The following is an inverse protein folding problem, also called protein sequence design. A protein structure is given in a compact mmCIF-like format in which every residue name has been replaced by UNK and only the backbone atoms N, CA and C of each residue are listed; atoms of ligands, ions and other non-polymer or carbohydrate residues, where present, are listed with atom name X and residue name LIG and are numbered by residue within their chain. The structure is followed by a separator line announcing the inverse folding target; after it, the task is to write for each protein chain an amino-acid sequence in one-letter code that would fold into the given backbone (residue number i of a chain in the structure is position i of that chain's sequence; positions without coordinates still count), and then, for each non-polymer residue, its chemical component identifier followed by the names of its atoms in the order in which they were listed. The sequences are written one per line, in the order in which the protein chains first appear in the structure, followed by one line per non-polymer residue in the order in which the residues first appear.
data_IF_361475744139
#
_entry.id   IF_361475744139
#
_cell.length_a   1.000
_cell.length_b   1.000
_cell.length_c   1.000
_cell.angle_alpha   90.00
_cell.angle_beta   90.00
_cell.angle_gamma   90.00
#
_symmetry.space_group_name_H-M   'P 1'
#
loop_
_entity.id
_entity.type
_entity.pdbx_description
1 polymer ?
#
# COMPACT_ATOMS: atom_id res chain seq x y z
N UNK A 1 -64.42 30.99 -37.34
CA UNK A 1 -63.45 30.51 -37.39
C UNK A 1 -62.56 31.19 -36.37
N UNK A 2 -62.25 31.05 -35.25
CA UNK A 2 -61.04 31.82 -34.47
C UNK A 2 -60.01 30.30 -34.45
N UNK A 3 -58.72 30.69 -35.31
CA UNK A 3 -57.37 29.70 -35.53
C UNK A 3 -56.55 30.44 -34.18
N UNK A 4 -56.32 28.98 -32.87
CA UNK A 4 -55.53 29.74 -31.37
C UNK A 4 -54.38 29.37 -32.17
N UNK A 5 -53.28 30.53 -32.03
CA UNK A 5 -51.85 30.24 -32.14
C UNK A 5 -51.16 30.05 -30.69
N UNK A 6 -50.57 28.79 -30.59
CA UNK A 6 -49.98 27.98 -29.14
C UNK A 6 -48.37 29.10 -29.30
N UNK A 7 -48.26 29.32 -28.04
CA UNK A 7 -46.61 29.84 -28.45
C UNK A 7 -46.20 29.01 -27.24
N UNK A 8 -45.34 28.33 -28.03
CA UNK A 8 -44.09 27.57 -27.54
C UNK A 8 -43.07 28.30 -26.63
N UNK A 9 -43.38 28.14 -25.48
CA UNK A 9 -42.25 29.22 -24.95
C UNK A 9 -40.76 27.87 -24.44
N UNK A 10 -39.39 28.12 -25.22
CA UNK A 10 -38.10 27.58 -24.87
C UNK A 10 -37.87 27.95 -24.01
N UNK A 11 -37.87 27.14 -22.77
CA UNK A 11 -37.00 27.57 -21.42
C UNK A 11 -35.32 26.82 -22.07
N UNK A 12 -34.27 27.60 -22.28
CA UNK A 12 -33.04 27.56 -22.12
C UNK A 12 -32.27 27.86 -20.86
N UNK A 13 -32.05 26.20 -20.21
CA UNK A 13 -31.25 26.14 -19.53
C UNK A 13 -30.02 26.45 -19.44
N UNK A 14 -29.60 27.38 -18.82
CA UNK A 14 -28.17 28.03 -18.88
C UNK A 14 -27.44 26.77 -17.53
N UNK A 15 -26.83 26.30 -17.91
CA UNK A 15 -26.19 25.31 -16.95
C UNK A 15 -24.70 26.15 -16.80
N UNK A 16 -24.76 26.41 -15.30
CA UNK A 16 -23.63 26.60 -15.02
C UNK A 16 -22.32 25.51 -14.59
N UNK A 17 -21.54 25.69 -15.78
CA UNK A 17 -20.34 24.75 -15.46
C UNK A 17 -19.56 25.48 -14.22
N UNK A 18 -19.82 24.64 -12.72
CA UNK A 18 -18.87 24.42 -11.97
C UNK A 18 -17.50 24.66 -12.83
N UNK A 19 -16.86 25.42 -12.27
CA UNK A 19 -14.82 25.30 -13.00
C UNK A 19 -14.72 24.31 -11.70
N UNK A 20 -14.29 23.26 -11.96
CA UNK A 20 -13.53 22.22 -10.71
C UNK A 20 -12.07 22.99 -10.27
N UNK A 21 -11.96 23.47 -9.30
CA UNK A 21 -10.38 24.19 -9.16
C UNK A 21 -9.58 23.16 -10.21
N UNK A 22 -8.45 23.65 -10.79
CA UNK A 22 -7.31 23.70 -11.11
C UNK A 22 -6.60 23.19 -9.79
N UNK A 23 -6.25 22.19 -9.52
CA UNK A 23 -5.07 21.80 -8.20
C UNK A 23 -4.10 22.06 -9.05
N UNK A 24 -3.58 22.64 -8.77
CA UNK A 24 -2.03 23.08 -9.91
C UNK A 24 -1.37 22.10 -8.84
N UNK A 25 -0.52 21.41 -9.73
CA UNK A 25 0.36 20.36 -9.30
C UNK A 25 1.70 20.91 -8.18
N UNK A 26 1.66 20.10 -7.42
CA UNK A 26 2.79 20.52 -5.74
C UNK A 26 3.76 20.26 -6.82
N UNK A 27 4.45 21.40 -6.79
CA UNK A 27 6.01 21.27 -6.90
C UNK A 27 6.81 20.66 -6.41
N UNK A 28 6.75 20.31 -5.03
CA UNK A 28 7.16 19.52 -4.33
C UNK A 28 7.24 17.58 -5.39
N UNK A 29 5.96 17.30 -5.53
CA UNK A 29 5.52 16.33 -5.80
C UNK A 29 5.95 16.10 -7.38
N UNK A 30 6.42 17.31 -8.07
CA UNK A 30 6.65 17.40 -9.95
C UNK A 30 8.46 17.53 -9.70
N UNK A 31 8.61 17.94 -11.17
CA UNK A 31 10.05 18.34 -11.41
C UNK A 31 11.14 17.39 -10.89
N UNK A 32 11.26 16.44 -11.46
CA UNK A 32 12.11 15.46 -10.48
C UNK A 32 13.37 16.06 -11.15
N UNK A 33 14.64 15.55 -10.82
CA UNK A 33 16.07 15.89 -11.22
C UNK A 33 16.16 14.76 -12.23
N UNK A 34 16.75 14.54 -13.20
CA UNK A 34 17.48 13.76 -14.23
C UNK A 34 17.39 12.66 -13.05
N UNK A 35 16.94 11.58 -14.01
CA UNK A 35 17.12 10.09 -13.43
C UNK A 35 16.12 9.76 -12.10
N UNK A 36 15.81 10.30 -11.55
CA UNK A 36 14.88 10.83 -10.26
C UNK A 36 13.28 10.27 -10.51
N UNK A 37 12.93 10.42 -11.83
CA UNK A 37 10.95 10.26 -12.21
C UNK A 37 10.76 9.21 -12.02
N UNK A 38 9.44 9.16 -11.34
CA UNK A 38 9.10 8.32 -10.78
C UNK A 38 8.48 6.96 -12.25
N UNK A 39 8.38 7.55 -12.71
CA UNK A 39 8.13 6.46 -14.30
C UNK A 39 9.34 6.04 -14.74
N UNK A 40 10.55 6.88 -14.54
CA UNK A 40 11.88 5.89 -14.58
C UNK A 40 12.18 4.98 -13.67
N UNK A 41 12.21 5.81 -12.27
CA UNK A 41 12.29 4.53 -11.13
C UNK A 41 11.52 3.35 -11.14
N UNK A 42 10.41 3.33 -11.02
CA UNK A 42 9.07 2.39 -11.16
C UNK A 42 8.93 1.50 -12.28
N UNK A 43 9.24 1.87 -13.68
CA UNK A 43 9.50 0.54 -14.53
C UNK A 43 10.96 -0.20 -14.29
N UNK A 44 12.03 0.62 -13.94
CA UNK A 44 13.20 -0.46 -13.58
C UNK A 44 12.93 -0.97 -12.35
N UNK A 45 12.04 -0.89 -11.38
CA UNK A 45 12.11 -1.87 -10.48
C UNK A 45 10.75 -3.13 -10.76
N UNK A 46 9.65 -2.36 -11.27
CA UNK A 46 8.91 -3.53 -11.80
C UNK A 46 9.53 -4.21 -13.05
N UNK A 47 10.31 -3.98 -14.07
CA UNK A 47 11.30 -4.86 -15.00
C UNK A 47 11.93 -5.65 -14.19
N UNK A 48 12.89 -5.39 -13.23
CA UNK A 48 13.31 -6.06 -12.36
C UNK A 48 12.35 -7.28 -11.73
N UNK A 49 11.11 -6.56 -10.53
CA UNK A 49 10.62 -7.86 -10.37
C UNK A 49 10.05 -8.75 -11.34
N UNK A 50 9.18 -8.33 -12.67
CA UNK A 50 8.75 -9.30 -13.43
C UNK A 50 9.47 -10.18 -14.53
N UNK A 51 11.10 -9.79 -14.61
CA UNK A 51 12.04 -10.59 -14.77
C UNK A 51 12.87 -11.49 -13.89
N UNK A 52 12.23 -11.36 -12.36
CA UNK A 52 13.53 -12.52 -11.24
C UNK A 52 12.39 -13.73 -10.79
N UNK A 53 12.49 -14.57 -10.73
CA UNK A 53 12.07 -15.76 -10.08
C UNK A 53 11.07 -15.79 -8.70
N UNK A 54 10.38 -16.67 -8.60
CA UNK A 54 9.38 -16.89 -7.41
C UNK A 54 11.00 -16.55 -6.07
N UNK A 55 10.37 -15.92 -4.85
CA UNK A 55 11.29 -16.03 -4.06
C UNK A 55 10.60 -16.55 -2.57
N UNK A 56 11.77 -16.91 -2.17
CA UNK A 56 11.73 -17.79 -0.77
C UNK A 56 11.85 -16.70 0.27
N UNK A 57 11.31 -15.54 0.61
CA UNK A 57 12.37 -14.61 1.42
C UNK A 57 13.49 -13.94 1.81
N UNK A 58 14.27 -14.45 0.19
CA UNK A 58 15.69 -14.23 0.11
C UNK A 58 16.44 -15.61 0.68
N UNK A 59 15.69 -16.24 1.21
CA UNK A 59 16.66 -17.36 1.44
C UNK A 59 16.60 -18.46 0.39
N UNK A 60 17.58 -19.20 0.01
CA UNK A 60 18.13 -20.20 -0.65
C UNK A 60 16.71 -21.28 -1.11
N UNK A 61 16.64 -21.41 -2.44
CA UNK A 61 16.25 -22.86 -3.22
C UNK A 61 14.62 -21.89 -3.26
N UNK A 62 13.76 -22.73 -4.19
CA UNK A 62 12.19 -22.47 -4.60
C UNK A 62 11.23 -22.40 -3.56
N UNK A 63 10.61 -21.17 -3.35
CA UNK A 63 9.47 -21.20 -2.25
C UNK A 63 8.41 -22.29 -2.44
N UNK A 64 7.90 -22.68 -1.47
CA UNK A 64 6.70 -23.50 -1.37
C UNK A 64 5.40 -22.81 -2.02
N UNK A 65 5.10 -21.98 -1.76
CA UNK A 65 4.00 -20.67 -2.27
C UNK A 65 4.22 -18.90 -2.42
N UNK A 66 3.69 -18.27 -2.98
CA UNK A 66 3.88 -17.41 -3.31
C UNK A 66 3.90 -16.17 -2.21
N UNK A 67 4.97 -15.85 -1.59
CA UNK A 67 5.29 -15.03 -0.37
C UNK A 67 4.86 -13.90 -0.52
N UNK A 68 4.31 -13.29 0.94
CA UNK A 68 3.57 -12.16 1.07
C UNK A 68 4.40 -10.77 0.09
N UNK A 69 5.53 -11.12 0.46
CA UNK A 69 6.69 -9.64 0.18
C UNK A 69 6.62 -9.86 -1.56
N UNK A 70 6.62 -10.75 -2.35
CA UNK A 70 6.27 -11.04 -3.50
C UNK A 70 4.48 -10.87 -3.79
N UNK A 71 3.86 -11.26 -3.36
CA UNK A 71 2.43 -10.75 -3.52
C UNK A 71 2.46 -9.14 -3.44
N UNK A 72 2.64 -8.53 -2.53
CA UNK A 72 2.65 -6.85 -2.84
C UNK A 72 3.63 -6.23 -3.48
N UNK A 73 4.60 -6.89 -4.04
CA UNK A 73 5.61 -6.40 -4.95
C UNK A 73 4.48 -6.45 -5.66
N UNK A 74 3.96 -7.73 -6.65
CA UNK A 74 3.25 -7.78 -7.63
C UNK A 74 1.90 -6.64 -7.93
N UNK A 75 1.17 -7.03 -6.73
CA UNK A 75 0.18 -5.62 -6.55
C UNK A 75 1.08 -4.27 -7.32
N UNK A 76 1.78 -4.25 -6.71
CA UNK A 76 3.14 -2.53 -6.83
C UNK A 76 3.15 -2.70 -8.16
N UNK A 77 3.82 -3.76 -9.07
CA UNK A 77 3.77 -3.53 -10.33
C UNK A 77 2.60 -3.53 -11.46
N UNK A 78 1.79 -4.53 -10.58
CA UNK A 78 0.48 -4.02 -11.70
C UNK A 78 0.11 -2.61 -11.82
N UNK A 79 -0.47 -2.22 -10.53
CA UNK A 79 -0.55 -0.72 -10.26
C UNK A 79 0.32 0.35 -11.16
N UNK A 80 1.44 -0.12 -11.14
CA UNK A 80 2.36 0.79 -11.57
C UNK A 80 2.50 1.02 -12.81
N UNK A 81 2.12 -0.03 -13.71
CA UNK A 81 2.06 -0.83 -14.96
C UNK A 81 0.88 0.12 -15.41
N UNK A 82 -0.74 0.18 -14.96
CA UNK A 82 -1.37 0.47 -14.95
C UNK A 82 -1.43 2.34 -15.10
N UNK A 83 -1.12 2.94 -13.85
CA UNK A 83 -0.79 4.38 -14.13
C UNK A 83 0.49 4.84 -15.02
N UNK A 84 1.40 3.74 -15.41
CA UNK A 84 2.39 4.52 -16.52
C UNK A 84 1.71 4.06 -17.79
N UNK A 85 0.78 3.70 -18.05
CA UNK A 85 -0.16 3.13 -19.32
C UNK A 85 0.96 2.07 -20.16
N UNK A 86 1.86 1.12 -19.41
CA UNK A 86 2.93 0.09 -19.70
C UNK A 86 1.87 -0.88 -20.06
N UNK A 87 1.26 -1.18 -21.45
CA UNK A 87 0.81 -2.70 -21.90
C UNK A 87 1.65 -3.59 -21.51
N UNK A 88 2.62 -3.33 -22.05
CA UNK A 88 3.46 -4.75 -22.32
C UNK A 88 4.03 -5.22 -20.86
N UNK A 89 4.65 -3.92 -19.91
CA UNK A 89 4.32 -5.04 -18.68
C UNK A 89 3.37 -5.53 -17.83
N UNK A 90 1.77 -5.04 -18.18
CA UNK A 90 1.16 -5.73 -17.80
C UNK A 90 0.87 -6.83 -18.20
N UNK A 91 0.88 -7.00 -19.46
CA UNK A 91 0.88 -8.03 -20.02
C UNK A 91 1.47 -9.33 -19.15
N UNK A 92 2.95 -8.93 -18.86
CA UNK A 92 4.04 -10.10 -18.65
C UNK A 92 3.42 -10.40 -17.03
N UNK A 93 2.97 -9.34 -16.63
CA UNK A 93 2.83 -9.62 -15.04
C UNK A 93 1.58 -10.34 -15.00
N UNK A 94 0.77 -10.03 -16.22
CA UNK A 94 -0.60 -11.40 -15.80
C UNK A 94 -0.32 -12.61 -16.27
N UNK A 95 0.55 -12.58 -17.33
CA UNK A 95 1.23 -13.74 -18.04
C UNK A 95 1.89 -14.48 -17.23
N UNK A 96 2.75 -14.55 -16.21
CA UNK A 96 3.23 -14.33 -15.32
C UNK A 96 2.03 -15.08 -13.93
N UNK A 97 1.31 -14.30 -13.70
CA UNK A 97 0.02 -14.91 -12.73
C UNK A 97 -1.25 -15.96 -13.06
N UNK A 98 -1.17 -15.95 -14.65
CA UNK A 98 -1.88 -17.46 -14.93
C UNK A 98 -1.16 -18.17 -15.23
N UNK A 99 0.57 -18.57 -15.02
CA UNK A 99 0.83 -20.10 -14.43
C UNK A 99 0.43 -20.92 -13.21
N UNK A 100 -0.26 -20.44 -12.64
CA UNK A 100 -0.58 -20.43 -11.32
C UNK A 100 -2.21 -21.13 -11.40
N UNK A 101 -2.76 -20.57 -12.35
CA UNK A 101 -3.79 -21.55 -12.50
C UNK A 101 -3.41 -22.58 -13.32
N UNK A 102 -1.82 -23.34 -13.79
CA UNK A 102 -1.97 -24.35 -14.54
C UNK A 102 -0.46 -24.62 -13.86
N UNK A 103 0.47 -24.61 -14.33
CA UNK A 103 1.81 -25.43 -13.89
C UNK A 103 2.66 -25.20 -12.89
N UNK A 104 2.07 -24.36 -12.08
CA UNK A 104 2.61 -23.55 -11.01
C UNK A 104 1.58 -22.91 -10.23
N UNK A 105 0.22 -24.31 -10.06
CA UNK A 105 -1.33 -24.49 -9.10
C UNK A 105 -0.08 -24.51 -7.91
N UNK A 106 0.56 -25.11 -7.33
CA UNK A 106 0.99 -25.55 -6.38
C UNK A 106 1.87 -24.59 -5.81
N UNK A 107 2.07 -23.41 -6.28
CA UNK A 107 2.43 -21.82 -5.55
C UNK A 107 1.62 -21.46 -5.34
N UNK A 108 0.22 -21.34 -5.43
CA UNK A 108 -0.97 -20.66 -5.04
C UNK A 108 -1.55 -20.57 -3.21
N UNK A 109 -1.18 -19.87 -2.34
CA UNK A 109 -1.05 -20.12 -1.13
C UNK A 109 -2.34 -20.38 -0.43
N UNK A 110 -2.73 -21.33 0.98
CA UNK A 110 -3.55 -21.74 1.20
C UNK A 110 -3.88 -20.27 2.13
N UNK A 111 -5.75 -19.83 2.06
CA UNK A 111 -5.51 -18.34 2.99
C UNK A 111 -6.51 -19.01 4.46
N UNK A 112 -5.30 -19.32 4.89
CA UNK A 112 -5.05 -20.27 6.56
C UNK A 112 -4.34 -18.90 7.14
N UNK A 113 -3.36 -17.72 7.02
CA UNK A 113 -2.84 -16.94 7.92
C UNK A 113 -2.79 -15.85 6.83
N UNK A 114 -2.94 -14.53 7.51
CA UNK A 114 -2.48 -13.31 6.94
C UNK A 114 -1.75 -12.87 6.03
N UNK A 115 -0.17 -14.15 6.19
CA UNK A 115 0.77 -13.84 5.09
C UNK A 115 0.73 -14.14 3.83
N UNK A 116 -0.45 -15.47 4.03
CA UNK A 116 -0.67 -16.18 2.94
C UNK A 116 -2.05 -15.54 2.00
N UNK A 117 -3.04 -15.12 2.85
CA UNK A 117 -4.35 -14.84 2.27
C UNK A 117 -4.37 -13.66 1.50
N UNK A 118 -3.06 -12.40 2.27
CA UNK A 118 -2.95 -11.21 1.48
C UNK A 118 -2.21 -11.36 -0.23
N UNK A 119 -2.13 -12.72 -0.73
CA UNK A 119 -1.72 -13.12 -1.63
C UNK A 119 -3.37 -12.46 -2.90
N UNK A 120 -4.08 -12.58 -2.27
CA UNK A 120 -6.25 -12.26 -3.03
C UNK A 120 -5.77 -10.91 -3.93
N UNK A 121 -5.31 -10.38 -3.02
CA UNK A 121 -4.39 -8.65 -3.69
C UNK A 121 -4.64 -9.20 -4.57
N UNK A 122 -3.29 -9.32 -5.56
CA UNK A 122 -3.07 -9.52 -6.75
C UNK A 122 -3.97 -10.35 -7.97
N UNK A 123 -4.41 -11.58 -7.74
CA UNK A 123 -5.83 -11.77 -8.54
C UNK A 123 -7.13 -10.43 -8.75
N UNK A 124 -7.41 -9.99 -7.33
CA UNK A 124 -8.16 -8.96 -7.62
C UNK A 124 -8.17 -7.95 -8.21
N UNK A 125 -6.58 -7.36 -8.38
CA UNK A 125 -6.10 -6.65 -8.96
C UNK A 125 -6.32 -6.34 -10.27
N UNK A 126 -5.83 -7.57 -11.03
CA UNK A 126 -5.57 -7.76 -12.16
C UNK A 126 -7.78 -8.01 -12.90
N UNK A 127 -8.42 -8.07 -11.80
CA UNK A 127 -9.76 -8.55 -12.39
C UNK A 127 -10.13 -7.14 -12.35
N UNK A 128 -9.65 -6.17 -11.50
CA UNK A 128 -9.81 -4.56 -11.70
C UNK A 128 -9.52 -4.04 -13.00
N UNK A 129 -8.39 -4.43 -13.12
CA UNK A 129 -7.54 -3.53 -14.32
C UNK A 129 -8.38 -4.65 -15.96
N UNK A 130 -8.27 -5.87 -15.75
CA UNK A 130 -8.82 -6.54 -17.31
C UNK A 130 -9.85 -7.69 -17.21
N UNK A 131 -10.41 -7.01 -15.97
CA UNK A 131 -11.36 -8.57 -15.43
C UNK A 131 -10.91 -9.66 -15.96
N UNK A 132 -12.65 -10.78 -16.04
CA UNK A 132 -11.94 -12.12 -16.00
C UNK A 132 -12.66 -13.22 -14.70
N UNK A 133 -13.10 -13.85 -14.91
CA UNK A 133 -14.28 -14.27 -13.91
C UNK A 133 -12.89 -15.13 -12.86
N UNK A 134 -12.18 -15.88 -13.36
CA UNK A 134 -11.21 -16.83 -12.50
C UNK A 134 -10.37 -16.15 -11.62
N UNK A 135 -9.85 -14.63 -11.79
CA UNK A 135 -9.45 -13.64 -10.96
C UNK A 135 -10.30 -13.37 -10.03
N UNK A 136 -10.92 -13.09 -9.66
CA UNK A 136 -12.36 -12.48 -9.15
C UNK A 136 -12.92 -13.91 -8.54
N UNK A 137 -13.10 -14.76 -8.92
CA UNK A 137 -13.52 -15.60 -7.57
C UNK A 137 -12.30 -16.60 -6.96
N UNK A 138 -10.90 -16.69 -7.21
CA UNK A 138 -9.89 -16.81 -6.79
C UNK A 138 -9.34 -15.60 -5.58
N UNK A 139 -9.36 -14.51 -5.95
CA UNK A 139 -9.22 -13.75 -5.16
C UNK A 139 -10.14 -13.26 -4.31
N UNK A 140 -11.89 -12.94 -4.35
CA UNK A 140 -13.02 -13.30 -3.54
C UNK A 140 -12.79 -14.35 -2.57
N UNK A 141 -12.94 -15.87 -3.12
CA UNK A 141 -12.52 -17.18 -2.45
C UNK A 141 -11.80 -16.36 -1.01
N UNK A 142 -10.38 -16.28 -1.44
CA UNK A 142 -9.84 -15.97 0.00
C UNK A 142 -10.06 -15.10 0.59
N UNK A 143 -10.84 -13.56 0.41
CA UNK A 143 -11.23 -12.69 0.88
C UNK A 143 -12.48 -13.06 2.14
N UNK A 144 -13.43 -14.16 1.24
CA UNK A 144 -14.44 -14.86 2.38
C UNK A 144 -14.31 -15.56 3.25
N UNK A 145 -12.77 -16.53 2.89
CA UNK A 145 -12.67 -17.38 3.52
C UNK A 145 -11.70 -16.46 4.99
N UNK A 146 -10.96 -15.35 4.76
CA UNK A 146 -10.60 -14.92 5.90
C UNK A 146 -11.53 -14.40 6.83
N UNK A 147 -12.82 -14.49 6.58
CA UNK A 147 -14.28 -14.03 7.63
C UNK A 147 -14.50 -15.35 7.42
N UNK A 148 -14.58 -16.16 7.53
CA UNK A 148 -15.43 -17.75 7.63
C UNK A 148 -15.31 -17.73 8.88
N UNK A 149 -14.89 -17.26 9.85
CA UNK A 149 -15.14 -17.53 11.46
C UNK A 149 -14.70 -16.29 12.23
N UNK A 150 -15.16 -15.47 12.14
CA UNK A 150 -15.48 -13.78 12.85
C UNK A 150 -15.10 -14.30 14.14
N UNK A 151 -13.87 -13.39 14.75
CA UNK A 151 -14.20 -13.52 16.64
C UNK A 151 -15.59 -13.12 16.83
N UNK A 152 -16.27 -13.06 18.31
CA UNK A 152 -17.15 -12.44 18.74
C UNK A 152 -17.43 -10.45 18.80
N UNK A 153 -16.27 -9.98 18.35
CA UNK A 153 -15.93 -8.93 17.88
C UNK A 153 -16.60 -8.48 16.50
N UNK A 154 -16.50 -9.74 15.27
CA UNK A 154 -16.35 -9.23 14.48
C UNK A 154 -15.23 -9.36 13.32
N UNK A 155 -14.15 -9.52 14.40
CA UNK A 155 -12.88 -9.45 13.38
C UNK A 155 -12.95 -10.81 12.92
N UNK A 156 -11.51 -10.89 12.09
CA UNK A 156 -11.12 -12.06 11.54
C UNK A 156 -10.29 -13.10 12.64
N UNK A 157 -10.48 -14.30 12.50
CA UNK A 157 -9.80 -15.37 13.10
C UNK A 157 -8.05 -15.08 12.68
N UNK A 158 -8.03 -14.29 11.96
CA UNK A 158 -6.30 -14.22 11.46
C UNK A 158 -5.92 -13.11 12.47
N UNK A 159 -6.44 -12.03 13.01
CA UNK A 159 -5.85 -11.23 14.06
C UNK A 159 -5.21 -11.71 14.76
N UNK A 160 -3.82 -11.14 14.47
CA UNK A 160 -3.03 -11.64 16.02
C UNK A 160 -2.55 -10.27 16.88
N UNK A 161 -2.98 -9.25 16.23
CA UNK A 161 -2.07 -7.76 17.08
C UNK A 161 -1.03 -7.53 16.47
N UNK A 162 -0.40 -7.95 15.57
CA UNK A 162 0.79 -7.54 14.85
C UNK A 162 0.62 -6.67 14.07
N UNK A 163 1.14 -5.58 13.95
CA UNK A 163 1.00 -3.87 13.03
C UNK A 163 0.60 -4.25 11.85
N UNK A 164 1.75 -5.20 11.21
CA UNK A 164 1.48 -5.55 9.90
C UNK A 164 0.32 -6.21 9.20
N UNK A 165 -0.80 -6.52 10.55
CA UNK A 165 -1.81 -7.31 9.86
C UNK A 165 -2.79 -6.02 9.62
N UNK A 166 -2.39 -4.72 10.05
CA UNK A 166 -3.19 -3.31 9.35
C UNK A 166 -3.06 -2.69 8.05
N UNK A 167 -1.76 -4.05 7.48
CA UNK A 167 -1.55 -3.92 5.90
C UNK A 167 -3.09 -5.14 5.54
N UNK A 168 -2.02 -5.90 5.87
CA UNK A 168 -2.21 -7.44 5.44
C UNK A 168 -3.75 -8.27 5.49
N UNK A 169 -4.41 -7.47 6.87
CA UNK A 169 -5.70 -8.52 6.64
C UNK A 169 -6.80 -7.29 5.48
N UNK A 170 -6.26 -5.65 5.88
CA UNK A 170 -6.97 -4.72 5.32
C UNK A 170 -7.09 -4.75 3.98
N UNK A 171 -5.86 -4.74 3.24
CA UNK A 171 -5.67 -5.02 1.77
C UNK A 171 -6.56 -5.26 1.00
N UNK A 172 -6.64 -7.56 1.52
CA UNK A 172 -7.73 -7.69 0.64
C UNK A 172 -8.66 -7.70 0.27
N UNK A 173 -9.37 -6.89 1.82
CA UNK A 173 -10.58 -6.59 2.25
C UNK A 173 -11.28 -5.36 1.17
N UNK A 174 -10.19 -4.25 1.04
CA UNK A 174 -10.32 -3.75 0.38
C UNK A 174 -10.18 -3.71 -1.27
N UNK A 175 -9.36 -4.46 -1.61
CA UNK A 175 -9.34 -5.24 -3.02
C UNK A 175 -10.40 -5.54 -3.16
N UNK A 176 -11.59 -6.76 -2.40
CA UNK A 176 -12.40 -6.99 -2.42
C UNK A 176 -13.61 -6.15 -2.69
N UNK A 177 -13.79 -5.37 -2.09
CA UNK A 177 -15.04 -4.29 -1.94
C UNK A 177 -14.38 -3.74 -3.72
N UNK A 178 -13.23 -2.82 -3.60
CA UNK A 178 -12.99 -2.16 -4.98
C UNK A 178 -13.24 -3.38 -6.47
N UNK A 179 -13.32 -4.47 -5.87
CA UNK A 179 -13.57 -5.43 -7.12
C UNK A 179 -15.10 -5.92 -7.57
N UNK A 180 -15.43 -5.85 -6.32
CA UNK A 180 -17.48 -6.45 -6.05
C UNK A 180 -18.45 -5.12 -5.74
N UNK A 181 -18.06 -3.32 -5.22
CA UNK A 181 -18.51 -2.69 -5.07
C UNK A 181 -19.54 -3.24 -3.72
N UNK A 182 -19.01 -4.56 -3.08
CA UNK A 182 -19.42 -4.99 -1.71
C UNK A 182 -19.35 -4.27 -0.05
N UNK A 183 -20.02 -3.65 -0.10
CA UNK A 183 -19.80 -2.68 1.47
C UNK A 183 -19.62 -4.09 2.62
N UNK A 184 -19.82 -5.20 2.68
CA UNK A 184 -19.65 -5.84 3.87
C UNK A 184 -17.70 -5.84 3.58
N UNK A 185 -17.04 -5.52 2.86
CA UNK A 185 -15.85 -6.18 2.42
C UNK A 185 -14.73 -4.53 3.12
N UNK A 186 -15.51 -3.61 2.83
CA UNK A 186 -15.16 -2.22 3.18
C UNK A 186 -15.45 -1.88 5.19
N UNK A 187 -16.82 -2.61 5.70
CA UNK A 187 -16.83 -2.46 7.12
C UNK A 187 -16.22 -3.12 7.54
N UNK A 188 -15.73 -4.21 7.02
CA UNK A 188 -14.51 -5.70 7.52
C UNK A 188 -13.42 -4.90 7.94
N UNK A 189 -13.16 -3.98 6.94
CA UNK A 189 -10.99 -3.90 7.35
C UNK A 189 -11.21 -2.19 7.75
N UNK A 190 -12.60 -1.63 7.65
CA UNK A 190 -12.27 -0.54 8.49
C UNK A 190 -12.83 -0.60 10.06
N UNK A 191 -13.65 -2.03 10.68
CA UNK A 191 -13.61 -2.45 11.88
C UNK A 191 -12.49 -3.05 12.34
N UNK A 192 -11.41 -3.99 11.56
CA UNK A 192 -10.05 -4.39 11.61
C UNK A 192 -9.02 -3.07 12.01
N UNK A 193 -9.16 -2.08 11.24
CA UNK A 193 -8.62 -0.89 11.08
C UNK A 193 -8.17 0.13 12.70
N UNK A 194 -9.78 0.28 12.85
CA UNK A 194 -9.99 0.70 14.03
C UNK A 194 -9.77 -0.08 15.58
N UNK A 195 -9.94 -0.96 15.42
CA UNK A 195 -9.55 -2.28 16.08
C UNK A 195 -8.17 -1.86 16.87
N UNK A 196 -6.86 -2.13 15.42
CA UNK A 196 -6.25 -1.88 16.21
C UNK A 196 -5.49 -0.95 16.34
N UNK A 197 -6.26 0.42 15.75
CA UNK A 197 -5.73 2.01 16.02
C UNK A 197 -5.95 2.02 17.87
N UNK A 198 -6.87 1.48 18.24
CA UNK A 198 -7.32 1.94 19.62
C UNK A 198 -6.48 0.58 20.89
N UNK A 199 -6.13 -0.38 20.19
CA UNK A 199 -5.05 -1.53 20.91
C UNK A 199 -3.51 -0.81 21.12
N UNK A 200 -3.01 -0.53 20.06
CA UNK A 200 -2.04 -0.15 19.70
C UNK A 200 -1.21 1.32 19.70
N UNK A 201 -1.77 1.98 18.74
CA UNK A 201 -1.54 3.53 18.61
C UNK A 201 -1.45 3.76 19.95
N UNK A 202 0.37 4.10 20.20
CA UNK A 202 0.82 5.15 21.20
C UNK A 202 0.72 6.65 21.40
N UNK A 203 0.51 6.85 22.29
CA UNK A 203 0.28 8.64 22.78
C UNK A 203 1.11 9.71 21.57
N UNK A 204 2.44 8.90 21.36
CA UNK A 204 3.34 9.72 20.40
C UNK A 204 2.55 9.70 18.75
N UNK A 205 1.92 8.54 18.46
CA UNK A 205 1.15 8.53 17.44
C UNK A 205 2.00 7.47 16.79
N UNK A 206 3.37 6.59 17.04
CA UNK A 206 3.49 5.67 16.59
C UNK A 206 2.95 4.29 16.92
N UNK A 207 3.27 2.99 16.54
CA UNK A 207 2.53 1.65 16.85
C UNK A 207 3.67 1.28 17.65
N UNK A 208 3.76 -0.02 18.60
CA UNK A 208 4.23 -1.00 19.04
C UNK A 208 4.47 -2.09 18.23
N UNK A 209 5.13 -2.69 17.66
CA UNK A 209 5.64 -4.26 16.96
C UNK A 209 4.05 -5.07 17.60
N UNK A 210 3.95 -5.00 18.52
CA UNK A 210 2.80 -5.84 19.11
C UNK A 210 2.10 -5.28 20.83
N UNK A 211 0.96 -5.51 21.41
CA UNK A 211 0.96 -5.08 22.90
C UNK A 211 1.84 -5.59 24.05
N UNK A 212 2.88 -6.48 23.53
CA UNK A 212 3.59 -6.97 24.32
C UNK A 212 5.61 -7.13 23.63
N UNK A 213 5.53 -6.32 22.69
CA UNK A 213 7.08 -5.55 21.90
C UNK A 213 6.74 -4.18 22.06
N UNK A 214 7.25 -3.49 22.85
CA UNK A 214 7.30 -1.76 23.09
C UNK A 214 8.65 -1.28 22.26
N UNK A 215 8.31 -1.49 20.55
CA UNK A 215 9.76 -0.92 20.05
C UNK A 215 8.36 -0.84 19.01
N UNK A 216 9.54 0.54 17.95
CA UNK A 216 8.57 1.29 17.08
C UNK A 216 9.46 0.82 15.74
N UNK A 217 9.25 -0.27 15.22
CA UNK A 217 10.01 -0.81 14.37
C UNK A 217 9.28 -0.27 13.20
N UNK A 218 10.44 0.18 12.20
CA UNK A 218 10.32 1.37 11.23
C UNK A 218 9.44 0.82 10.09
N UNK A 219 9.31 -1.10 9.66
CA UNK A 219 8.88 -1.32 8.27
C UNK A 219 7.17 -1.38 9.12
N UNK A 220 7.31 -2.21 10.61
CA UNK A 220 6.11 -2.43 11.19
C UNK A 220 4.97 -1.34 10.58
N UNK A 221 5.63 0.04 11.48
CA UNK A 221 5.06 1.04 11.55
C UNK A 221 4.92 1.57 10.04
N UNK A 222 5.61 1.27 9.14
CA UNK A 222 5.54 1.32 7.56
C UNK A 222 3.99 0.51 6.88
N UNK A 223 3.82 -0.65 7.73
CA UNK A 223 2.38 -1.27 7.38
C UNK A 223 1.61 -1.02 7.55
N UNK A 224 1.56 -0.04 8.60
CA UNK A 224 0.34 0.81 9.62
C UNK A 224 0.18 2.07 8.96
N UNK A 225 0.82 2.94 8.12
CA UNK A 225 1.34 3.99 7.36
C UNK A 225 0.44 3.62 6.09
N UNK A 226 1.05 2.95 5.42
CA UNK A 226 0.36 2.27 3.95
C UNK A 226 -1.07 2.09 3.75
N UNK A 227 -1.02 0.85 5.31
CA UNK A 227 -2.97 0.50 5.32
C UNK A 227 -3.39 1.42 5.53
N UNK A 228 -3.41 2.47 6.61
CA UNK A 228 -4.03 4.11 6.60
C UNK A 228 -4.28 4.34 5.24
N UNK A 229 -3.73 4.91 4.61
CA UNK A 229 -3.47 5.53 3.47
C UNK A 229 -4.54 4.53 1.98
N UNK A 230 -4.34 3.67 2.09
CA UNK A 230 -5.20 2.52 1.40
C UNK A 230 -6.31 2.63 2.06
N UNK A 231 -6.92 2.63 3.19
CA UNK A 231 -8.08 2.62 3.67
C UNK A 231 -8.80 3.67 3.32
N UNK A 232 -8.18 5.22 3.73
CA UNK A 232 -8.75 6.37 3.60
C UNK A 232 -8.92 6.41 1.92
N UNK A 233 -8.44 5.88 1.11
CA UNK A 233 -8.88 5.76 -0.13
C UNK A 233 -10.33 5.31 -0.84
N UNK A 234 -10.50 4.39 -0.09
CA UNK A 234 -11.82 3.80 -0.22
C UNK A 234 -12.40 3.88 0.15
N UNK A 235 -12.65 4.62 1.67
CA UNK A 235 -13.74 4.85 2.69
C UNK A 235 -14.25 6.19 2.40
N UNK A 236 -15.73 6.08 2.39
CA UNK A 236 -16.65 7.20 2.05
C UNK A 236 -16.34 8.34 2.80
N UNK A 237 -17.02 9.61 2.83
CA UNK A 237 -16.41 10.65 3.59
C UNK A 237 -17.63 10.26 4.17
N UNK A 238 -18.81 9.93 4.46
CA UNK A 238 -19.06 9.81 5.56
C UNK A 238 -19.25 8.66 6.67
N UNK A 239 -18.17 7.60 5.86
CA UNK A 239 -18.07 6.41 6.69
C UNK A 239 -18.02 6.45 8.33
N UNK A 240 -18.88 5.61 8.84
CA UNK A 240 -18.87 6.38 10.37
C UNK A 240 -17.52 5.81 11.01
N UNK A 241 -16.39 5.31 10.60
CA UNK A 241 -15.22 5.20 10.89
C UNK A 241 -14.28 5.85 10.22
N UNK A 242 -14.29 6.72 9.63
CA UNK A 242 -12.92 7.56 9.10
C UNK A 242 -13.08 8.23 9.62
N UNK A 243 -13.47 8.96 10.67
CA UNK A 243 -12.44 9.79 11.51
C UNK A 243 -12.17 9.39 11.98
N UNK A 244 -12.00 8.59 13.04
CA UNK A 244 -11.14 7.90 13.82
C UNK A 244 -9.63 7.16 12.94
N UNK A 245 -9.89 6.66 11.78
CA UNK A 245 -8.87 6.41 10.84
C UNK A 245 -8.34 7.21 10.47
N UNK A 246 -8.61 8.44 10.19
CA UNK A 246 -7.82 9.73 9.84
C UNK A 246 -7.25 10.55 10.62
N UNK A 247 -8.06 10.89 11.84
CA UNK A 247 -7.41 11.20 13.40
C UNK A 247 -6.03 10.13 13.70
N UNK A 248 -5.90 8.69 13.60
CA UNK A 248 -5.06 8.00 13.64
C UNK A 248 -3.61 8.39 12.50
N UNK A 249 -4.34 8.26 11.29
CA UNK A 249 -3.28 8.32 10.53
C UNK A 249 -2.49 9.82 10.40
N UNK A 250 -3.22 11.03 10.94
CA UNK A 250 -2.49 12.43 10.81
C UNK A 250 -1.60 12.53 12.02
N UNK A 251 -2.28 11.76 13.38
CA UNK A 251 -1.14 11.95 14.58
C UNK A 251 0.16 10.98 14.14
N UNK A 252 0.18 10.05 13.35
CA UNK A 252 1.07 9.22 12.91
C UNK A 252 1.99 10.07 12.41
N UNK A 253 1.54 10.45 10.85
CA UNK A 253 2.24 11.37 10.34
C UNK A 253 2.59 12.51 10.31
N UNK A 254 2.49 13.31 11.90
CA UNK A 254 3.08 14.16 12.28
C UNK A 254 3.78 13.55 13.44
N UNK A 255 4.43 12.25 13.42
CA UNK A 255 5.16 12.24 14.44
C UNK A 255 6.28 11.38 13.44
N UNK A 256 6.03 11.16 12.07
CA UNK A 256 7.41 10.76 11.67
C UNK A 256 7.58 11.75 11.01
N UNK A 257 7.24 13.30 11.09
CA UNK A 257 8.02 14.29 10.67
C UNK A 257 9.16 14.24 11.01
N UNK A 258 9.28 14.05 12.61
CA UNK A 258 10.14 14.59 13.49
C UNK A 258 11.58 13.85 13.24
N UNK A 259 11.44 12.19 13.16
CA UNK A 259 12.30 11.73 13.12
C UNK A 259 12.87 10.85 11.66
N UNK A 260 12.75 12.20 10.80
CA UNK A 260 13.09 12.08 9.32
C UNK A 260 14.51 12.34 9.21
N UNK A 261 15.33 11.80 8.94
CA UNK A 261 16.42 12.04 9.69
C UNK A 261 16.76 13.36 7.76
N UNK A 262 18.21 14.07 8.20
CA UNK A 262 18.63 14.87 7.19
C UNK A 262 19.21 14.71 5.23
N UNK A 263 19.01 13.35 5.42
CA UNK A 263 19.07 12.43 3.65
C UNK A 263 17.76 11.94 3.52
N UNK A 264 16.46 12.06 4.12
CA UNK A 264 15.04 11.75 4.32
C UNK A 264 14.61 10.58 3.88
N UNK A 265 15.73 9.56 5.02
CA UNK A 265 15.30 8.32 5.17
C UNK A 265 14.88 8.46 6.69
N UNK A 266 13.94 7.35 7.36
CA UNK A 266 13.71 6.52 8.66
C UNK A 266 14.65 5.55 8.84
N UNK A 267 14.24 5.15 10.02
CA UNK A 267 15.68 4.24 10.65
C UNK A 267 14.80 3.14 10.88
N UNK A 268 15.34 1.94 10.93
CA UNK A 268 15.06 0.39 11.39
C UNK A 268 14.53 0.62 12.61
N UNK A 269 14.28 1.15 13.75
CA UNK A 269 13.72 1.86 14.66
C UNK A 269 13.59 3.19 14.70
N UNK A 270 12.53 3.64 14.52
CA UNK A 270 12.16 4.93 13.99
C UNK A 270 12.80 5.87 15.53
N UNK A 271 12.79 5.77 16.29
CA UNK A 271 13.06 6.41 17.75
C UNK A 271 14.25 6.51 18.45
N UNK A 272 15.04 5.29 17.75
CA UNK A 272 16.64 4.82 17.96
C UNK A 272 18.00 5.50 17.84
N UNK A 273 18.38 6.57 18.06
CA UNK A 273 19.75 7.19 17.46
C UNK A 273 20.67 6.09 16.66
N UNK A 274 20.96 5.30 17.51
CA UNK A 274 21.60 4.09 16.50
C UNK A 274 21.30 3.14 16.02
N UNK A 275 20.13 3.11 15.36
CA UNK A 275 19.24 2.73 14.69
C UNK A 275 19.58 3.36 12.87
N UNK A 276 20.05 2.17 12.00
CA UNK A 276 20.17 2.51 10.67
C UNK A 276 19.35 3.01 9.67
N UNK A 277 19.55 3.61 8.71
CA UNK A 277 18.24 4.04 7.84
C UNK A 277 17.85 2.90 6.85
N UNK A 278 16.74 2.70 7.43
CA UNK A 278 15.86 1.35 6.32
C UNK A 278 15.11 1.87 4.86
N UNK A 279 14.96 1.34 4.34
CA UNK A 279 14.58 1.67 3.05
C UNK A 279 13.25 1.20 3.06
N UNK A 280 12.56 0.06 3.07
CA UNK A 280 11.05 -0.12 2.97
C UNK A 280 10.17 0.37 3.94
N UNK A 281 10.69 0.75 5.09
CA UNK A 281 9.97 2.15 6.11
C UNK A 281 9.55 3.12 5.40
N UNK A 282 11.03 3.63 4.80
CA UNK A 282 11.29 4.76 4.14
C UNK A 282 10.17 4.82 3.30
N UNK A 283 10.13 4.51 2.03
CA UNK A 283 9.54 4.01 1.09
C UNK A 283 7.56 4.11 1.54
N UNK A 284 7.50 2.94 2.67
CA UNK A 284 6.05 3.32 3.18
C UNK A 284 5.29 4.36 3.78
N UNK A 285 6.71 5.19 4.24
CA UNK A 285 5.99 6.20 4.97
C UNK A 285 6.00 7.63 3.93
N UNK A 286 7.01 7.30 2.82
CA UNK A 286 6.82 8.66 1.37
C UNK A 286 5.21 7.64 0.93
N UNK A 287 4.82 6.77 0.60
CA UNK A 287 3.68 6.58 0.14
C UNK A 287 2.75 6.99 0.68
N UNK A 288 2.92 7.44 2.07
CA UNK A 288 1.40 7.22 2.83
C UNK A 288 1.16 8.83 3.03
N UNK A 289 2.29 9.45 2.61
CA UNK A 289 2.44 11.56 2.91
C UNK A 289 2.17 11.61 1.54
N UNK A 290 2.90 10.81 0.75
CA UNK A 290 2.55 11.69 -1.08
C UNK A 290 0.81 10.93 -1.52
N UNK A 291 0.23 10.00 -0.87
CA UNK A 291 -1.33 9.69 -1.07
C UNK A 291 -1.93 11.04 0.00
N UNK A 292 -1.37 10.92 1.20
CA UNK A 292 -2.13 12.26 2.05
C UNK A 292 -1.84 13.74 1.26
N UNK A 293 -1.18 13.53 0.57
CA UNK A 293 -0.57 15.16 0.07
C UNK A 293 -1.71 15.43 -1.05
N UNK A 294 -1.84 14.28 -1.76
CA UNK A 294 -2.61 14.63 -3.40
C UNK A 294 -4.30 14.02 -2.79
N UNK A 295 -4.15 14.00 -2.11
CA UNK A 295 -5.88 13.72 -1.77
C UNK A 295 -6.28 14.96 -0.62
N UNK A 296 -5.30 15.88 -0.28
CA UNK A 296 -5.87 17.02 0.92
C UNK A 296 -5.83 16.85 2.39
N UNK A 297 -5.54 15.51 2.77
CA UNK A 297 -5.70 15.43 4.19
C UNK A 297 -4.15 15.62 5.08
N UNK A 298 -3.41 16.01 4.25
CA UNK A 298 -2.11 16.57 4.75
C UNK A 298 -1.61 17.69 3.84
N UNK A 299 -0.82 18.53 4.60
CA UNK A 299 -0.65 20.25 4.29
C UNK A 299 0.98 19.63 3.27
N UNK A 300 0.13 20.27 2.25
CA UNK A 300 0.91 19.88 1.13
C UNK A 300 2.89 20.69 1.15
N UNK A 301 2.85 21.91 1.97
CA UNK A 301 4.12 22.48 2.04
C UNK A 301 4.91 21.32 2.99
N UNK A 302 4.50 20.96 3.95
CA UNK A 302 5.08 20.63 5.19
C UNK A 302 5.34 18.47 4.44
N UNK A 303 4.57 18.28 4.14
CA UNK A 303 4.26 17.14 4.01
C UNK A 303 4.91 16.41 2.29
N UNK A 304 4.38 17.17 1.58
CA UNK A 304 5.02 16.78 0.43
C UNK A 304 6.60 17.20 0.03
N UNK A 305 7.18 18.05 1.26
CA UNK A 305 8.83 18.11 1.04
C UNK A 305 9.36 16.89 1.33
N UNK A 306 8.77 16.31 2.71
CA UNK A 306 9.22 15.15 3.85
C UNK A 306 8.77 14.26 2.69
N UNK A 307 7.80 13.77 2.20
CA UNK A 307 7.96 12.62 0.85
C UNK A 307 8.64 12.96 -0.61
N UNK A 308 8.83 14.11 -1.01
CA UNK A 308 10.05 14.48 -2.03
C UNK A 308 11.57 14.22 -1.37
N UNK A 309 11.82 14.21 -0.47
CA UNK A 309 12.83 13.96 0.09
C UNK A 309 12.85 12.60 0.43
N UNK A 310 12.39 11.98 0.70
CA UNK A 310 12.05 10.29 1.12
C UNK A 310 12.43 9.52 -0.31
N UNK A 311 11.27 9.91 -0.98
CA UNK A 311 11.73 9.56 -2.43
C UNK A 311 12.87 9.84 -2.78
N UNK A 312 13.79 11.16 -3.25
CA UNK A 312 14.87 11.39 -3.61
C UNK A 312 16.13 10.57 -2.55
N UNK A 313 15.90 10.40 -1.17
CA UNK A 313 16.92 9.37 -0.75
C UNK A 313 16.70 8.08 -0.84
N UNK A 314 15.47 7.30 -1.06
CA UNK A 314 15.35 6.09 -1.93
C UNK A 314 16.26 5.80 -3.18
N UNK A 315 16.01 6.90 -4.09
CA UNK A 315 16.51 6.54 -5.41
C UNK A 315 18.22 6.62 -4.97
N UNK A 316 18.92 7.26 -4.12
CA UNK A 316 20.13 7.00 -3.93
C UNK A 316 20.54 5.56 -3.49
N UNK A 317 19.56 4.99 -2.84
CA UNK A 317 19.95 3.29 -2.52
C UNK A 317 19.44 2.13 -3.17
N UNK A 318 18.79 3.14 -4.68
CA UNK A 318 18.42 2.09 -5.81
C UNK A 318 19.80 1.85 -6.45
N UNK A 319 20.51 0.42 -6.98
CA UNK A 319 21.47 0.20 -7.82
C UNK A 319 20.87 -0.01 -9.18
N UNK A 320 21.66 0.23 -10.06
CA UNK A 320 21.23 0.74 -11.56
C UNK A 320 20.51 -0.85 -12.14
N UNK A 321 20.85 -1.75 -11.93
CA UNK A 321 19.97 -3.45 -11.88
C UNK A 321 18.27 -3.24 -11.26
N UNK A 322 17.90 -1.97 -10.67
CA UNK A 322 16.88 -1.95 -9.76
C UNK A 322 16.55 -2.67 -8.74
N UNK A 323 17.62 -3.21 -8.05
CA UNK A 323 17.76 -3.62 -6.58
C UNK A 323 17.72 -2.63 -5.52
N UNK A 324 17.02 -2.23 -4.73
CA UNK A 324 17.18 -1.26 -3.30
C UNK A 324 18.14 -1.71 -2.11
N UNK A 325 18.76 -1.32 -1.75
CA UNK A 325 19.97 -1.67 -0.82
C UNK A 325 18.97 -1.15 0.62
N UNK A 326 19.38 -1.67 1.87
CA UNK A 326 19.17 -1.31 3.17
C UNK A 326 17.97 -1.63 3.35
N UNK A 327 17.45 -2.76 2.77
CA UNK A 327 16.15 -3.63 2.97
C UNK A 327 15.99 -4.64 4.06
N UNK A 328 15.45 -3.78 6.03
CA UNK A 328 15.45 -4.76 6.20
C UNK A 328 14.87 -6.67 6.31
N UNK A 329 15.39 -7.68 6.09
CA UNK A 329 14.85 -8.75 6.26
C UNK A 329 13.79 -9.27 7.18
N UNK A 330 12.65 -10.53 6.57
CA UNK A 330 11.92 -10.58 7.28
C UNK A 330 11.97 -10.74 9.09
N UNK A 331 10.91 -9.64 9.83
CA UNK A 331 11.58 -9.48 11.12
C UNK A 331 10.32 -10.89 11.97
N UNK A 332 10.51 -10.80 12.78
CA UNK A 332 9.39 -11.40 13.90
C UNK A 332 9.22 -10.45 14.87
N UNK A 333 8.10 -11.32 15.84
CA UNK A 333 7.93 -10.32 17.06
C UNK A 333 9.01 -10.99 18.35
N UNK A 334 10.12 -9.64 18.77
CA UNK A 334 10.76 -10.19 19.76
C UNK A 334 10.47 -8.97 20.93
N UNK A 335 10.97 -9.34 22.40
CA UNK A 335 10.93 -7.93 23.10
C UNK A 335 12.17 -8.04 23.53
N UNK A 336 12.82 -7.43 22.56
CA UNK A 336 14.58 -7.38 22.40
C UNK A 336 14.52 -6.21 21.66
N UNK A 337 15.62 -4.94 22.10
CA UNK A 337 16.11 -4.06 21.30
C UNK A 337 17.31 -4.54 20.35
N UNK A 338 18.07 -5.47 21.00
CA UNK A 338 19.24 -5.39 20.09
C UNK A 338 19.00 -6.78 18.78
N UNK A 339 17.30 -7.51 18.95
CA UNK A 339 17.18 -7.96 17.93
C UNK A 339 16.82 -6.95 16.92
N UNK A 340 16.12 -5.84 17.12
CA UNK A 340 15.68 -5.28 15.62
C UNK A 340 17.16 -4.43 15.12
N UNK A 341 18.03 -3.76 16.39
CA UNK A 341 18.89 -3.52 15.62
C UNK A 341 20.33 -4.32 14.92
N UNK A 342 20.03 -5.46 15.05
CA UNK A 342 21.16 -6.18 14.39
C UNK A 342 20.12 -6.98 13.43
N UNK A 343 18.98 -6.45 13.39
CA UNK A 343 18.48 -7.59 11.75
C UNK A 343 18.87 -7.29 10.37
N UNK A 344 19.56 -8.29 9.61
CA UNK A 344 19.79 -8.49 8.80
C UNK A 344 19.35 -7.31 7.60
N UNK A 345 20.25 -6.64 6.90
CA UNK A 345 20.15 -5.42 5.44
C UNK A 345 20.51 -6.56 4.61
N UNK A 346 19.24 -6.24 3.50
CA UNK A 346 19.44 -7.29 2.27
C UNK A 346 19.38 -6.34 1.26
N UNK A 347 19.99 -6.33 0.05
CA UNK A 347 19.87 -5.73 -0.99
C UNK A 347 18.91 -6.53 -2.45
N UNK A 348 17.56 -6.09 -3.02
CA UNK A 348 16.44 -6.59 -4.05
C UNK A 348 15.47 -7.15 -3.49
N UNK A 349 15.31 -7.29 -1.73
CA UNK A 349 14.25 -7.81 -0.87
C UNK A 349 13.23 -7.12 -0.92
N UNK A 350 11.73 -7.88 -1.26
CA UNK A 350 10.96 -7.71 -2.31
C UNK A 350 10.22 -6.39 -0.96
N UNK A 351 10.62 -6.99 0.39
CA UNK A 351 9.73 -5.97 1.30
C UNK A 351 10.73 -4.41 0.89
N UNK A 352 11.62 -4.34 0.32
CA UNK A 352 11.94 -2.88 -0.33
C UNK A 352 11.33 -2.19 -1.61
N UNK A 353 11.21 -3.29 -2.24
CA UNK A 353 10.72 -3.10 -3.97
C UNK A 353 9.27 -3.01 -4.07
N UNK A 354 8.61 -3.75 -2.81
CA UNK A 354 6.81 -3.52 -3.17
C UNK A 354 6.92 -1.92 -2.91
N UNK A 355 7.55 -1.30 -1.38
CA UNK A 355 6.77 -0.11 -1.48
C UNK A 355 7.56 0.80 -2.29
N UNK A 356 8.27 0.89 -3.05
CA UNK A 356 8.90 1.73 -3.93
C UNK A 356 8.24 1.80 -5.28
N UNK A 357 7.17 0.57 -5.50
CA UNK A 357 6.72 0.55 -6.74
C UNK A 357 5.31 1.26 -6.16
N UNK A 358 4.99 1.45 -4.82
CA UNK A 358 3.73 2.21 -4.49
C UNK A 358 4.10 3.66 -4.31
N UNK A 359 4.97 4.07 -4.07
CA UNK A 359 5.85 5.68 -4.26
C UNK A 359 5.38 6.01 -5.53
N UNK A 360 5.96 5.30 -6.67
CA UNK A 360 6.17 5.63 -7.66
C UNK A 360 4.58 5.86 -8.55
N UNK A 361 3.37 4.08 -7.97
CA UNK A 361 2.60 4.35 -8.60
C UNK A 361 1.52 6.05 -7.78
N UNK A 362 1.92 6.20 -6.55
CA UNK A 362 1.24 7.40 -5.88
C UNK A 362 1.69 8.55 -6.21
N UNK A 363 2.67 8.66 -6.73
CA UNK A 363 3.45 9.91 -7.58
C UNK A 363 2.94 10.39 -9.12
N UNK A 364 2.30 9.12 -9.69
CA UNK A 364 1.94 9.42 -10.81
C UNK A 364 0.39 9.30 -10.85
N UNK A 365 -0.47 9.17 -9.99
CA UNK A 365 -1.82 9.35 -9.30
C UNK A 365 -1.88 10.72 -9.51
#
# INVERSE_FOLDING_TARGET
MRKSFKVVLLQIAAGTLLAQPCIGQDKNLSNWPAGTSPNEIGKRVAERFVSGPHTNFGQPGAPQYITYPEAVAWYGALTFAQLSADKNLSTRLTQRFDLLFGPESNLVPVPDHVDRTVFAIVPLEIYIQMKGAKYLDLGKSMADKQWENPTPEGLTDQTRLWIDDMFMVTAVQLQAYRSTDDAKYLDRAALEMTSYLDKLQQPNGLFYHAPDVPFFWGRGDGWVAAGMAEMLRSLPENHPRRARIMEGYRKMMASLLKFQDKNGMWHQLIDHQGAWPESSCTAMFSFAMITGVKNGWLEKKKYGRAARKGWLGLVTYLDPNGDLREVCVGTGKQNSLQYYLDRARITGDLHGQAPMLWCASALLR
#
